data_IF_700359829581
#
_entry.id   IF_700359829581
#
_cell.length_a   1.000
_cell.length_b   1.000
_cell.length_c   1.000
_cell.angle_alpha   90.00
_cell.angle_beta   90.00
_cell.angle_gamma   90.00
#
_symmetry.space_group_name_H-M   'P 1'
#
loop_
_entity.id
_entity.type
_entity.pdbx_description
1 polymer ?
#
# COMPACT_ATOMS: atom_id res chain seq x y z
N UNK A 1 -11.64 16.06 -7.43
CA UNK A 1 -10.53 16.10 -8.59
C UNK A 1 -10.21 14.78 -9.12
N UNK A 2 -10.47 14.64 -10.31
CA UNK A 2 -10.63 13.16 -10.43
C UNK A 2 -8.73 12.69 -10.49
N UNK A 3 -8.79 11.62 -9.84
CA UNK A 3 -7.57 11.41 -9.78
C UNK A 3 -6.74 10.36 -11.15
N UNK A 4 -6.30 10.83 -12.18
CA UNK A 4 -6.46 10.06 -13.23
C UNK A 4 -4.59 8.82 -13.08
N UNK A 5 -4.60 8.25 -11.90
CA UNK A 5 -3.50 7.55 -11.85
C UNK A 5 -3.93 6.15 -12.36
N UNK A 6 -3.14 5.37 -13.24
CA UNK A 6 -3.81 4.35 -13.87
C UNK A 6 -4.19 3.72 -12.53
N UNK A 7 -5.05 2.38 -12.97
CA UNK A 7 -5.72 1.26 -12.04
C UNK A 7 -4.14 0.43 -11.79
N UNK A 8 -4.22 0.06 -10.37
CA UNK A 8 -3.22 -0.89 -9.98
C UNK A 8 -4.12 -1.87 -9.90
N UNK A 9 -3.47 -2.93 -10.71
CA UNK A 9 -3.80 -4.85 -11.02
C UNK A 9 -2.86 -5.14 -9.63
N UNK A 10 -4.12 -6.10 -8.99
CA UNK A 10 -3.11 -7.35 -7.50
C UNK A 10 -3.39 -8.15 -8.14
N UNK A 11 -2.30 -9.13 -7.91
CA UNK A 11 -2.49 -10.91 -8.07
C UNK A 11 -1.66 -11.43 -7.66
N UNK A 12 -2.36 -12.23 -5.99
CA UNK A 12 -2.25 -13.10 -5.82
C UNK A 12 -2.30 -14.59 -5.61
N UNK A 13 -1.13 -15.14 -6.05
CA UNK A 13 -0.97 -16.98 -6.08
C UNK A 13 -0.82 -17.34 -4.74
N UNK A 14 -1.47 -18.68 -5.09
CA UNK A 14 -1.28 -19.81 -4.00
C UNK A 14 -1.48 -20.82 -4.68
N UNK A 15 -1.47 -22.09 -3.65
CA UNK A 15 -0.70 -23.47 -3.63
C UNK A 15 -2.20 -24.15 -3.67
N UNK A 16 -2.56 -25.57 -4.78
CA UNK A 16 -3.40 -25.88 -4.46
C UNK A 16 -3.35 -26.75 -3.61
N UNK A 17 -4.18 -27.90 -3.20
CA UNK A 17 -3.79 -28.95 -2.23
C UNK A 17 -3.25 -30.29 -2.66
N UNK A 18 -2.63 -30.18 -3.85
CA UNK A 18 -1.86 -30.88 -4.93
C UNK A 18 -0.38 -29.95 -5.30
N UNK A 19 -0.05 -29.00 -4.08
CA UNK A 19 1.19 -28.33 -3.81
C UNK A 19 1.04 -27.48 -5.62
N UNK A 20 0.05 -27.79 -6.63
CA UNK A 20 0.56 -26.61 -7.83
C UNK A 20 -0.18 -25.23 -7.54
N UNK A 21 1.02 -24.14 -8.20
CA UNK A 21 0.43 -22.88 -7.72
C UNK A 21 -0.49 -22.54 -9.05
N UNK A 22 -1.15 -22.30 -8.32
CA UNK A 22 -2.63 -21.02 -9.13
C UNK A 22 -2.89 -19.54 -8.58
N UNK A 23 -3.76 -19.34 -9.72
CA UNK A 23 -3.89 -17.62 -8.99
C UNK A 23 -4.95 -17.61 -7.94
N UNK A 24 -4.77 -17.46 -6.96
CA UNK A 24 -6.08 -17.44 -5.91
C UNK A 24 -6.67 -15.72 -6.40
N UNK A 25 -6.59 -14.66 -6.06
CA UNK A 25 -7.09 -13.49 -6.25
C UNK A 25 -6.44 -12.88 -7.90
N UNK A 26 -7.05 -12.19 -8.42
CA UNK A 26 -6.83 -11.31 -9.92
C UNK A 26 -8.30 -10.17 -9.41
N UNK A 27 -7.29 -8.54 -8.83
CA UNK A 27 -8.21 -7.72 -8.61
C UNK A 27 -7.48 -6.18 -8.93
N UNK A 28 -8.39 -5.45 -8.76
CA UNK A 28 -8.17 -3.99 -8.66
C UNK A 28 -7.91 -3.76 -7.18
N UNK A 29 -6.69 -2.64 -7.15
CA UNK A 29 -6.36 -2.33 -5.64
C UNK A 29 -7.23 -1.04 -5.76
N UNK A 30 -7.92 -0.39 -4.39
CA UNK A 30 -8.69 0.40 -4.36
C UNK A 30 -8.37 1.07 -3.15
N UNK A 31 -8.09 2.05 -3.51
CA UNK A 31 -7.17 3.61 -2.66
C UNK A 31 -9.00 3.53 -1.81
N UNK A 32 -7.78 4.17 -0.79
CA UNK A 32 -8.87 4.66 0.79
C UNK A 32 -8.24 6.27 0.80
N UNK A 33 -8.88 7.11 1.40
CA UNK A 33 -8.74 8.29 1.69
C UNK A 33 -7.98 8.11 3.44
N UNK A 34 -7.07 8.86 3.51
CA UNK A 34 -6.71 8.51 4.96
C UNK A 34 -6.21 9.62 5.94
N UNK A 35 -7.09 9.31 7.16
CA UNK A 35 -6.73 11.03 8.15
C UNK A 35 -5.25 11.22 8.22
N UNK A 36 -4.65 9.92 8.29
CA UNK A 36 -2.72 11.36 8.78
C UNK A 36 -2.09 11.74 7.54
N UNK A 37 -2.36 11.50 6.58
CA UNK A 37 -1.67 12.59 5.38
C UNK A 37 -3.33 13.25 4.51
N UNK A 38 -3.65 14.38 4.73
CA UNK A 38 -4.81 14.86 4.37
C UNK A 38 -4.20 15.12 2.63
N UNK A 39 -5.64 14.84 2.23
CA UNK A 39 -4.77 14.94 0.46
C UNK A 39 -4.45 13.56 -0.12
N UNK A 40 -3.67 12.79 0.41
CA UNK A 40 -3.09 11.49 0.16
C UNK A 40 -4.32 10.25 0.59
N UNK A 41 -4.37 8.94 -0.47
CA UNK A 41 -4.77 7.63 -0.27
C UNK A 41 -3.99 6.83 0.00
N UNK A 42 -4.31 5.69 0.98
CA UNK A 42 -3.58 4.51 1.06
C UNK A 42 -4.54 3.55 0.18
N UNK A 43 -2.98 2.59 -0.33
CA UNK A 43 -4.21 1.43 -1.00
C UNK A 43 -3.29 0.10 -0.61
N UNK A 44 -3.49 -0.77 0.48
CA UNK A 44 -3.10 -1.83 1.35
C UNK A 44 -3.35 -3.07 -0.19
N UNK A 45 -1.65 -3.72 -0.06
CA UNK A 45 -1.19 -4.92 -0.96
C UNK A 45 -1.69 -5.94 -0.03
N UNK A 46 -0.60 -6.04 0.59
CA UNK A 46 -0.14 -7.66 1.72
C UNK A 46 0.36 -6.89 2.95
N UNK A 47 -0.23 -7.20 4.01
CA UNK A 47 0.20 -7.61 5.20
C UNK A 47 0.40 -8.63 5.88
N UNK A 48 2.08 -8.82 6.61
CA UNK A 48 2.20 -9.84 6.98
C UNK A 48 2.15 -9.63 8.44
N UNK A 49 1.72 -10.75 10.02
CA UNK A 49 1.67 -10.08 10.85
C UNK A 49 1.80 -11.06 12.17
N UNK A 50 2.53 -12.43 11.24
CA UNK A 50 2.65 -13.40 12.00
C UNK A 50 4.55 -13.46 12.51
N UNK A 51 4.87 -12.65 11.94
CA UNK A 51 6.66 -12.62 12.06
C UNK A 51 7.48 -11.93 10.51
N UNK A 52 8.76 -11.84 11.04
CA UNK A 52 9.38 -11.83 9.70
C UNK A 52 10.67 -13.28 10.19
N UNK A 53 11.23 -14.01 9.24
CA UNK A 53 10.33 -14.38 7.66
C UNK A 53 8.90 -15.32 8.31
N UNK A 54 7.79 -14.47 7.65
CA UNK A 54 6.59 -14.87 7.67
C UNK A 54 6.15 -16.51 6.79
N UNK A 55 5.25 -17.22 7.82
CA UNK A 55 5.08 -18.53 7.34
C UNK A 55 3.92 -18.40 5.93
N UNK A 56 4.92 -18.92 5.08
CA UNK A 56 3.54 -19.05 4.16
C UNK A 56 2.78 -20.00 4.61
N UNK A 57 1.74 -20.32 4.66
CA UNK A 57 0.92 -20.81 5.48
C UNK A 57 -0.35 -20.68 4.44
N UNK A 58 -1.00 -21.78 3.49
CA UNK A 58 -1.76 -22.03 3.31
C UNK A 58 -3.29 -21.11 3.82
N UNK A 59 -3.04 -20.39 4.36
CA UNK A 59 -4.58 -19.49 4.82
C UNK A 59 -5.31 -19.05 3.44
N UNK A 60 -6.61 -19.15 3.67
CA UNK A 60 -7.46 -18.12 2.55
C UNK A 60 -7.62 -17.10 2.64
N UNK A 61 -7.25 -16.09 3.78
CA UNK A 61 -7.00 -15.34 4.53
C UNK A 61 -6.05 -14.16 3.65
N UNK A 62 -7.09 -12.85 3.35
CA UNK A 62 -6.38 -12.39 2.17
C UNK A 62 -5.71 -10.78 2.94
N UNK A 63 -4.22 -11.00 2.71
CA UNK A 63 -2.95 -9.78 3.35
C UNK A 63 -3.34 -8.48 3.02
N UNK A 64 -4.15 -8.25 2.55
CA UNK A 64 -4.99 -6.75 2.42
C UNK A 64 -5.60 -6.32 3.55
N UNK A 65 -6.49 -7.05 3.73
CA UNK A 65 -7.22 -6.71 4.70
C UNK A 65 -7.10 -7.10 6.36
N UNK A 66 -6.18 -7.58 6.60
CA UNK A 66 -5.57 -7.68 7.92
C UNK A 66 -5.19 -6.53 8.72
N UNK A 67 -5.63 -5.93 9.96
CA UNK A 67 -5.91 -4.46 10.18
C UNK A 67 -4.39 -4.53 11.15
N UNK A 68 -3.56 -3.68 11.06
CA UNK A 68 -2.25 -3.48 11.77
C UNK A 68 -3.20 -2.68 12.90
N UNK A 69 -2.44 -2.63 14.25
CA UNK A 69 -2.52 -2.36 15.54
C UNK A 69 -2.79 -0.91 15.18
N UNK A 70 -3.78 0.16 14.85
CA UNK A 70 -3.19 1.66 15.26
C UNK A 70 -1.92 2.47 16.38
N UNK A 71 -2.50 1.69 17.37
CA UNK A 71 -1.02 2.00 18.01
C UNK A 71 0.18 2.19 18.18
N UNK A 72 0.37 0.85 17.07
CA UNK A 72 1.99 0.74 16.96
C UNK A 72 2.31 1.45 15.80
N UNK A 73 3.12 2.01 15.41
CA UNK A 73 3.76 2.72 14.12
C UNK A 73 2.71 3.60 13.41
N UNK A 74 2.07 4.09 14.42
CA UNK A 74 0.64 5.26 13.64
C UNK A 74 -0.29 4.02 12.39
N UNK A 75 -0.43 3.06 12.79
CA UNK A 75 -1.22 2.18 12.37
C UNK A 75 -0.47 1.99 10.33
N UNK A 76 0.72 2.41 10.23
CA UNK A 76 1.14 2.10 8.81
C UNK A 76 2.61 1.00 8.75
N UNK A 77 2.39 0.53 10.43
CA UNK A 77 3.74 -0.84 9.49
C UNK A 77 3.54 -1.98 11.16
N UNK A 78 3.51 -2.84 11.32
CA UNK A 78 2.89 -3.78 12.06
C UNK A 78 4.62 -4.10 12.87
N UNK A 79 4.78 -4.49 14.11
CA UNK A 79 5.71 -4.28 14.31
C UNK A 79 6.56 -5.28 14.87
N UNK A 80 5.58 -6.81 14.36
CA UNK A 80 6.64 -7.87 13.85
C UNK A 80 6.20 -8.65 12.66
N UNK A 81 5.96 -7.69 11.23
CA UNK A 81 5.57 -8.07 10.18
C UNK A 81 6.47 -6.98 8.95
N UNK A 82 5.58 -7.07 8.67
CA UNK A 82 5.49 -6.38 6.56
C UNK A 82 4.07 -5.85 5.93
N UNK A 83 4.27 -4.59 5.64
CA UNK A 83 3.21 -4.26 5.21
C UNK A 83 3.39 -3.56 4.10
N UNK A 84 3.35 -4.06 2.56
CA UNK A 84 2.97 -3.21 1.32
C UNK A 84 2.12 -2.73 1.17
N UNK A 85 2.17 -1.43 0.75
CA UNK A 85 1.12 -0.27 0.58
C UNK A 85 1.41 0.47 -0.78
N UNK A 86 0.39 1.01 -1.26
CA UNK A 86 0.43 2.08 -2.63
C UNK A 86 -0.22 3.41 -1.65
N UNK A 87 1.07 4.28 -1.34
CA UNK A 87 0.45 6.10 -1.58
C UNK A 87 0.39 6.32 -2.57
N UNK A 88 -1.25 6.80 -2.76
CA UNK A 88 -1.44 8.14 -4.02
C UNK A 88 -1.91 9.24 -3.42
N UNK A 89 -2.31 10.28 -4.48
CA UNK A 89 -2.07 11.81 -3.90
C UNK A 89 -1.27 12.65 -3.53
N UNK A 90 0.07 12.37 -3.15
CA UNK A 90 1.18 13.42 -2.55
C UNK A 90 1.24 14.42 -3.48
N UNK A 91 0.97 14.07 -4.66
CA UNK A 91 1.44 15.26 -5.96
C UNK A 91 0.84 16.36 -6.00
N UNK A 92 -0.37 16.09 -5.26
CA UNK A 92 -1.42 17.38 -5.18
C UNK A 92 -1.38 18.72 -3.95
N UNK A 93 -0.04 18.53 -3.33
CA UNK A 93 0.80 19.38 -2.68
C UNK A 93 0.01 18.90 -1.00
N UNK A 94 0.03 17.41 -0.91
CA UNK A 94 0.07 17.06 0.19
C UNK A 94 0.99 16.44 0.74
N UNK A 95 1.23 16.77 2.26
CA UNK A 95 2.80 16.98 2.63
C UNK A 95 2.69 15.82 3.89
N UNK A 96 3.30 14.87 3.37
CA UNK A 96 3.57 13.82 4.69
C UNK A 96 3.72 14.52 6.24
N UNK A 97 3.40 14.05 7.37
CA UNK A 97 3.95 14.69 8.40
C UNK A 97 5.09 14.04 8.60
N UNK A 98 6.28 15.00 9.68
CA UNK A 98 7.77 13.92 10.11
C UNK A 98 6.87 12.93 11.11
N UNK A 99 7.21 12.03 10.93
CA UNK A 99 7.08 10.80 11.55
C UNK A 99 8.99 10.06 11.85
N UNK A 100 8.61 8.77 13.02
CA UNK A 100 9.84 7.91 13.13
C UNK A 100 8.33 6.50 13.47
N UNK A 101 8.93 5.61 12.60
CA UNK A 101 8.24 4.09 12.86
C UNK A 101 9.46 2.94 12.96
N UNK A 102 9.49 2.00 13.62
CA UNK A 102 10.76 1.22 13.83
C UNK A 102 10.30 0.15 12.80
N UNK A 103 10.51 0.73 11.56
CA UNK A 103 10.33 -0.29 10.20
C UNK A 103 11.41 0.24 9.52
N UNK A 104 12.13 -0.80 8.61
CA UNK A 104 12.80 -0.31 7.40
C UNK A 104 11.84 -0.45 6.24
N UNK A 105 11.57 0.65 5.44
CA UNK A 105 11.16 1.22 4.47
C UNK A 105 11.48 1.31 3.04
N UNK A 106 11.39 0.33 2.19
CA UNK A 106 11.84 0.19 0.71
C UNK A 106 10.17 1.16 -0.08
N UNK A 107 10.62 2.55 -0.68
CA UNK A 107 9.87 3.34 -1.02
C UNK A 107 10.02 3.38 -2.63
N UNK A 108 9.47 2.80 -3.34
CA UNK A 108 9.22 3.36 -5.21
C UNK A 108 8.58 4.08 -5.57
N UNK A 109 9.05 5.09 -6.25
CA UNK A 109 8.27 5.63 -7.10
C UNK A 109 7.82 5.13 -8.10
N UNK A 110 6.16 4.72 -8.32
CA UNK A 110 5.88 3.97 -9.26
C UNK A 110 5.23 5.19 -10.37
N UNK A 111 4.78 6.10 -9.74
CA UNK A 111 4.84 7.57 -11.66
C UNK A 111 4.54 8.49 -10.65
N UNK A 112 4.83 9.94 -11.22
CA UNK A 112 5.11 11.55 -11.18
C UNK A 112 4.17 11.71 -12.01
N UNK A 113 3.38 13.26 -11.19
CA UNK A 113 2.88 13.98 -12.44
C UNK A 113 3.77 15.50 -12.02
N UNK A 114 3.93 15.99 -12.57
CA UNK A 114 4.71 17.43 -12.61
C UNK A 114 3.24 18.17 -13.17
N UNK A 115 2.95 18.96 -12.60
CA UNK A 115 1.56 20.35 -13.03
C UNK A 115 2.89 21.47 -13.31
N UNK A 116 2.89 21.29 -15.16
CA UNK A 116 3.80 22.55 -15.57
C UNK A 116 3.06 23.98 -15.27
N UNK A 117 3.39 24.46 -14.78
CA UNK A 117 3.19 25.90 -14.48
C UNK A 117 3.57 27.01 -15.76
N UNK A 118 2.88 26.77 -16.72
CA UNK A 118 3.08 27.28 -17.93
C UNK A 118 2.84 29.12 -18.06
N UNK A 119 3.36 29.54 -17.22
CA UNK A 119 3.01 31.36 -17.13
C UNK A 119 3.72 31.73 -18.09
N UNK A 120 3.15 32.24 -19.19
CA UNK A 120 3.92 32.98 -20.16
C UNK A 120 3.84 34.49 -19.39
N UNK A 121 4.65 35.24 -18.68
CA UNK A 121 4.51 36.85 -18.63
C UNK A 121 4.51 37.04 -19.68
N UNK A 122 3.93 37.76 -20.35
CA UNK A 122 3.71 38.89 -21.10
C UNK A 122 3.95 40.42 -20.49
#
# INVERSE_FOLDING_TARGET
>A
MSNNLPTVRRVVTQHTLGGISNIQSDSQVVFQPTSLVPGANFAPIWRTLDGLPTGNNNTSDDGAKRQINPQENFGLTPTNGSNAQITGGTGSGAITPNHRTSSLDYNILLAWRTSSCHGRRK
#
